data_IF_204810189246
#
_entry.id   IF_204810189246
#
_cell.length_a   1.000
_cell.length_b   1.000
_cell.length_c   1.000
_cell.angle_alpha   90.00
_cell.angle_beta   90.00
_cell.angle_gamma   90.00
#
_symmetry.space_group_name_H-M   'P 1'
#
loop_
_entity.id
_entity.type
_entity.pdbx_description
1 polymer ?
#
# COMPACT_ATOMS: atom_id res chain seq x y z
N UNK A 1 4.15 2.93 -20.45
CA UNK A 1 4.39 3.56 -19.49
C UNK A 1 5.64 3.55 -18.40
N UNK A 2 5.79 4.37 -17.46
CA UNK A 2 7.31 4.13 -16.83
C UNK A 2 6.94 3.53 -15.78
N UNK A 3 7.38 3.14 -14.97
CA UNK A 3 7.42 2.46 -13.61
C UNK A 3 8.32 2.71 -12.82
N UNK A 4 7.86 3.10 -11.55
CA UNK A 4 8.76 3.13 -10.46
C UNK A 4 8.65 1.55 -9.53
N UNK A 5 9.82 1.18 -9.53
CA UNK A 5 9.84 -0.23 -8.63
C UNK A 5 10.99 -0.01 -7.53
N UNK A 6 9.90 -0.03 -6.80
CA UNK A 6 10.01 -0.52 -4.43
C UNK A 6 10.57 -1.54 -4.30
N UNK A 7 11.60 -1.59 -3.95
CA UNK A 7 12.40 -3.19 -3.41
C UNK A 7 11.80 -2.63 -1.68
N UNK A 8 11.01 -4.45 -1.64
CA UNK A 8 11.05 -4.34 0.09
C UNK A 8 11.88 -5.23 1.05
N UNK A 9 12.88 -4.89 1.84
CA UNK A 9 13.40 -5.54 2.03
C UNK A 9 13.67 -5.89 4.16
N UNK A 10 13.53 -6.69 4.44
CA UNK A 10 13.31 -6.99 6.42
C UNK A 10 14.57 -6.42 6.50
N UNK A 11 14.45 -6.00 7.82
CA UNK A 11 15.95 -4.92 8.80
C UNK A 11 15.49 -5.83 9.84
N UNK A 12 16.77 -6.00 10.50
CA UNK A 12 17.07 -6.91 11.91
C UNK A 12 16.20 -6.03 13.21
N UNK A 13 15.52 -5.31 12.79
CA UNK A 13 14.49 -4.88 13.93
C UNK A 13 13.23 -4.64 13.60
N UNK A 14 12.68 -5.81 12.95
CA UNK A 14 11.56 -6.17 12.74
C UNK A 14 10.60 -5.11 11.90
N UNK A 15 11.37 -3.73 11.22
CA UNK A 15 11.01 -2.86 10.27
C UNK A 15 11.12 -2.97 8.63
N UNK A 16 10.32 -3.11 7.81
CA UNK A 16 10.56 -3.19 6.46
C UNK A 16 11.17 -1.98 6.18
N UNK A 17 11.93 -1.98 5.23
CA UNK A 17 12.58 -0.53 4.14
C UNK A 17 12.31 -1.01 2.85
N UNK A 18 11.82 0.56 2.59
CA UNK A 18 11.17 0.17 1.36
C UNK A 18 12.34 1.50 0.42
N UNK A 19 12.60 0.92 -0.64
CA UNK A 19 13.59 1.77 -1.63
C UNK A 19 13.79 1.81 -2.75
N UNK A 20 13.81 3.08 -3.50
CA UNK A 20 13.68 2.99 -4.75
C UNK A 20 14.56 1.87 -5.59
N UNK A 21 14.17 1.02 -6.13
CA UNK A 21 15.19 0.10 -6.76
C UNK A 21 16.60 1.23 -8.02
N UNK A 22 15.99 1.96 -8.46
CA UNK A 22 16.92 2.27 -9.42
C UNK A 22 17.65 3.81 -9.13
N UNK A 23 17.23 4.72 -7.79
CA UNK A 23 18.28 5.38 -7.19
C UNK A 23 18.61 5.13 -5.42
N UNK A 24 18.22 3.88 -5.12
CA UNK A 24 18.67 3.56 -4.36
C UNK A 24 18.17 4.58 -3.06
N UNK A 25 17.17 5.18 -3.10
CA UNK A 25 16.31 6.49 -2.62
C UNK A 25 15.76 5.37 -1.38
N UNK A 26 15.88 5.68 0.28
CA UNK A 26 14.76 5.08 1.01
C UNK A 26 13.65 5.75 0.60
N UNK A 27 12.53 5.23 0.49
CA UNK A 27 10.97 5.71 0.46
C UNK A 27 10.39 5.85 1.37
N UNK A 28 9.77 4.90 2.51
CA UNK A 28 9.46 4.30 3.28
C UNK A 28 10.10 3.22 4.60
N UNK A 29 10.07 4.10 5.11
CA UNK A 29 9.63 2.87 6.90
C UNK A 29 8.31 2.67 7.54
N UNK A 30 8.46 1.02 7.60
CA UNK A 30 7.40 0.63 7.79
C UNK A 30 7.61 -0.47 8.71
N UNK A 31 6.91 0.30 10.11
CA UNK A 31 7.06 -0.69 11.33
C UNK A 31 5.65 -1.83 11.47
N UNK A 32 5.88 -3.15 11.45
CA UNK A 32 4.99 -3.97 12.06
C UNK A 32 4.85 -4.59 13.75
N UNK A 33 3.92 -4.90 14.09
CA UNK A 33 4.14 -4.64 15.67
C UNK A 33 2.57 -5.43 16.07
N UNK A 34 2.06 -6.02 17.22
CA UNK A 34 1.66 -7.14 17.44
C UNK A 34 0.28 -5.79 18.45
N UNK A 35 0.87 -4.81 19.03
CA UNK A 35 -0.04 -3.39 19.08
C UNK A 35 -0.78 -2.87 18.38
N UNK A 36 -1.76 -1.98 18.94
CA UNK A 36 -2.67 -1.30 17.79
C UNK A 36 -2.15 0.64 17.89
N UNK A 37 -1.43 0.58 16.37
CA UNK A 37 -1.96 0.08 15.15
C UNK A 37 -1.01 -1.21 14.24
N UNK A 38 -1.19 -1.75 14.15
CA UNK A 38 -0.36 -3.59 13.81
C UNK A 38 0.68 -3.36 12.71
N UNK A 39 0.54 -1.93 11.74
CA UNK A 39 1.43 -1.31 11.12
C UNK A 39 1.73 0.18 11.18
N UNK A 40 2.48 0.35 10.68
CA UNK A 40 2.83 2.22 11.08
C UNK A 40 3.83 2.19 9.89
N UNK A 41 3.08 3.07 8.69
CA UNK A 41 4.15 3.38 7.63
C UNK A 41 4.59 5.06 7.55
N UNK A 42 6.16 5.09 7.84
CA UNK A 42 6.63 6.44 7.68
C UNK A 42 6.85 7.08 6.45
N UNK A 43 6.93 7.89 5.79
CA UNK A 43 7.34 8.01 4.15
C UNK A 43 8.40 9.02 4.80
N UNK A 44 9.48 8.55 4.08
CA UNK A 44 11.24 9.33 4.60
C UNK A 44 11.37 10.12 3.14
N UNK A 45 11.05 10.16 1.82
CA UNK A 45 11.43 11.00 0.75
C UNK A 45 10.72 12.07 0.84
N UNK A 46 11.23 13.36 0.53
CA UNK A 46 10.35 14.76 0.04
C UNK A 46 9.37 14.71 -0.73
N UNK A 47 8.16 16.00 -0.21
CA UNK A 47 7.42 15.84 -1.03
C UNK A 47 7.96 16.66 -2.07
N UNK A 48 7.50 16.15 -3.32
CA UNK A 48 8.04 16.62 -4.88
C UNK A 48 7.28 18.14 -4.82
N UNK A 49 8.18 19.58 -4.47
CA UNK A 49 7.68 20.81 -4.80
C UNK A 49 6.88 20.87 -4.99
N UNK A 50 6.16 21.94 -3.67
CA UNK A 50 5.79 22.88 -3.79
C UNK A 50 7.29 23.61 -3.86
N UNK A 51 7.46 24.62 -4.62
CA UNK A 51 8.85 25.70 -5.27
C UNK A 51 8.62 26.42 -4.60
N UNK A 52 8.27 26.72 -3.16
CA UNK A 52 8.35 28.02 -1.94
C UNK A 52 8.78 27.67 -1.02
N UNK A 53 9.29 26.67 -1.19
CA UNK A 53 10.44 26.99 0.63
C UNK A 53 11.54 25.96 0.62
N UNK A 54 12.74 26.14 0.12
CA UNK A 54 13.51 25.58 0.83
C UNK A 54 13.69 25.54 2.60
N UNK A 55 12.93 25.07 2.95
CA UNK A 55 12.86 24.57 4.41
C UNK A 55 13.48 23.12 4.43
N UNK A 56 14.53 23.61 5.78
CA UNK A 56 15.68 22.30 6.37
C UNK A 56 14.38 21.22 7.06
N UNK A 57 15.04 19.93 7.64
CA UNK A 57 14.33 19.40 8.45
C UNK A 57 13.21 20.46 9.71
N UNK A 58 12.07 20.32 9.23
CA UNK A 58 11.23 20.65 10.70
C UNK A 58 11.85 20.69 11.72
N UNK A 59 12.26 21.59 12.88
CA UNK A 59 12.45 21.42 13.70
C UNK A 59 12.02 20.66 15.01
N UNK A 60 10.64 20.05 14.57
CA UNK A 60 10.06 19.19 15.58
C UNK A 60 9.46 17.86 14.81
N UNK A 61 10.95 17.34 14.39
CA UNK A 61 10.68 15.84 13.68
C UNK A 61 9.60 15.19 14.40
N UNK A 62 8.94 14.90 15.53
CA UNK A 62 7.74 14.30 15.56
C UNK A 62 6.88 15.22 15.34
N UNK A 63 6.32 16.13 15.19
CA UNK A 63 5.20 17.05 14.48
C UNK A 63 5.13 16.37 12.90
N UNK A 64 6.06 16.56 12.58
CA UNK A 64 6.63 16.10 11.21
C UNK A 64 6.73 14.79 10.36
N UNK A 65 6.94 13.23 11.43
CA UNK A 65 6.75 12.07 11.49
C UNK A 65 5.08 11.93 11.37
N UNK A 66 4.59 12.42 12.48
CA UNK A 66 3.12 12.24 12.61
C UNK A 66 2.13 12.99 11.64
N UNK A 67 2.72 13.34 10.95
CA UNK A 67 1.89 14.39 9.59
C UNK A 67 1.94 13.13 8.49
N UNK A 68 3.10 12.60 8.04
CA UNK A 68 3.25 11.89 7.52
C UNK A 68 3.49 9.95 7.78
N UNK A 69 2.52 9.41 9.35
CA UNK A 69 2.63 8.23 9.26
C UNK A 69 1.04 7.92 9.05
N UNK A 70 1.06 6.84 8.30
CA UNK A 70 0.13 6.38 7.49
C UNK A 70 -0.03 4.53 8.54
N UNK A 71 -0.99 4.38 9.32
CA UNK A 71 -1.46 3.77 9.56
C UNK A 71 -2.33 2.74 9.18
N UNK A 72 -2.03 1.24 10.02
CA UNK A 72 -3.17 0.15 9.44
C UNK A 72 -3.57 -0.79 10.99
N UNK A 73 -4.67 -0.58 10.68
CA UNK A 73 -5.29 -1.25 11.91
C UNK A 73 -6.29 -2.64 11.43
N UNK A 74 -5.68 -3.98 12.18
CA UNK A 74 -6.52 -5.29 11.83
C UNK A 74 -6.26 -5.82 12.74
N UNK A 75 -7.40 -6.85 12.85
CA UNK A 75 -7.31 -8.25 14.09
C UNK A 75 -7.36 -8.91 12.81
N UNK A 76 -6.11 -10.21 13.32
CA UNK A 76 -5.84 -11.50 12.45
C UNK A 76 -7.04 -12.29 12.27
N UNK A 77 -8.05 -12.31 12.76
CA UNK A 77 -9.40 -13.06 12.28
C UNK A 77 -10.39 -11.92 11.53
N UNK A 78 -10.04 -10.66 11.25
CA UNK A 78 -11.12 -9.96 10.54
C UNK A 78 -10.98 -9.92 9.10
N UNK A 79 -12.58 -9.86 8.09
CA UNK A 79 -11.74 -9.74 6.75
C UNK A 79 -12.09 -8.84 6.17
N UNK A 80 -11.45 -7.24 7.42
CA UNK A 80 -11.78 -6.03 7.38
C UNK A 80 -10.69 -5.76 7.78
N UNK A 81 -9.56 -4.76 6.76
CA UNK A 81 -8.67 -3.84 8.05
C UNK A 81 -8.87 -2.15 7.62
N UNK A 82 -8.91 -1.47 9.08
CA UNK A 82 -8.91 0.02 8.89
C UNK A 82 -7.54 0.32 8.78
N UNK A 83 -7.70 1.20 7.26
CA UNK A 83 -6.15 1.91 7.08
C UNK A 83 -6.66 3.27 7.50
N UNK A 84 -6.04 4.26 8.19
CA UNK A 84 -5.88 5.32 8.66
C UNK A 84 -4.55 6.22 7.75
N UNK A 85 -5.32 6.84 6.50
CA UNK A 85 -4.42 7.24 5.50
C UNK A 85 -3.93 9.11 6.21
N UNK A 86 -3.14 9.44 6.51
CA UNK A 86 -3.30 10.78 7.08
C UNK A 86 -3.94 11.17 8.27
N UNK A 87 -3.78 12.65 8.14
CA UNK A 87 -4.30 12.69 9.96
C UNK A 87 -6.13 12.57 9.80
N UNK A 88 -6.54 12.36 8.86
CA UNK A 88 -8.40 12.82 8.78
C UNK A 88 -8.91 11.80 7.51
N UNK A 89 -8.45 10.58 7.14
CA UNK A 89 -9.16 9.74 6.19
C UNK A 89 -9.13 8.48 6.65
N UNK A 90 -9.79 7.71 7.05
CA UNK A 90 -10.46 6.38 6.91
C UNK A 90 -10.84 5.67 5.97
N UNK A 91 -9.99 4.87 5.88
CA UNK A 91 -10.15 4.06 4.65
C UNK A 91 -10.45 2.14 5.32
N UNK A 92 -11.47 2.08 4.87
CA UNK A 92 -11.90 0.85 5.04
C UNK A 92 -11.24 -0.48 3.94
N UNK A 93 -10.49 -1.03 3.61
CA UNK A 93 -10.09 -2.30 3.06
C UNK A 93 -11.04 -3.51 3.27
N UNK A 94 -11.71 -3.72 2.62
CA UNK A 94 -12.87 -5.02 2.86
C UNK A 94 -12.48 -5.92 1.76
N UNK A 95 -12.62 -7.30 2.31
CA UNK A 95 -12.26 -8.58 1.83
C UNK A 95 -13.60 -8.76 1.28
N UNK A 96 -13.61 -9.60 -0.57
CA UNK A 96 -14.71 -9.73 -0.74
C UNK A 96 -15.16 -11.09 -0.62
N UNK A 97 -14.65 -12.00 -0.04
CA UNK A 97 -15.34 -13.00 0.70
C UNK A 97 -14.21 -13.89 1.79
N UNK A 98 -14.60 -14.67 2.64
CA UNK A 98 -13.56 -15.30 3.25
C UNK A 98 -12.97 -16.58 2.45
N UNK A 99 -13.02 -16.40 1.27
CA UNK A 99 -12.38 -17.42 0.61
C UNK A 99 -11.10 -16.45 -0.81
N UNK A 100 -11.65 -15.47 -0.75
CA UNK A 100 -11.34 -14.38 -2.05
C UNK A 100 -10.11 -14.10 -0.94
N UNK A 101 -8.84 -13.81 -2.20
CA UNK A 101 -7.91 -13.05 -2.05
C UNK A 101 -7.71 -11.68 -2.20
N UNK A 102 -8.82 -11.62 -2.42
CA UNK A 102 -8.99 -9.85 -2.81
C UNK A 102 -9.49 -8.92 -2.10
N UNK A 103 -9.19 -7.80 -1.73
CA UNK A 103 -9.61 -6.86 -1.07
C UNK A 103 -10.03 -5.42 -1.62
N UNK A 104 -10.90 -4.90 -1.52
CA UNK A 104 -11.93 -3.43 -1.92
C UNK A 104 -11.42 -2.27 -1.32
N UNK A 105 -11.19 -1.22 -1.87
CA UNK A 105 -11.32 -0.14 -0.76
C UNK A 105 -11.76 1.57 -2.46
N UNK A 106 -12.60 2.39 -1.28
CA UNK A 106 -12.69 3.60 -2.16
C UNK A 106 -11.57 4.53 -1.86
N UNK A 107 -10.36 5.01 -2.72
CA UNK A 107 -9.38 6.22 -2.88
C UNK A 107 -9.88 7.14 -2.33
N UNK A 108 -9.47 7.76 -1.38
CA UNK A 108 -9.49 9.33 -0.84
C UNK A 108 -8.75 9.99 -1.86
N UNK A 109 -7.87 9.40 -2.23
CA UNK A 109 -6.34 10.03 -2.74
C UNK A 109 -7.04 10.68 -4.25
N UNK A 110 -7.51 9.24 -5.34
CA UNK A 110 -7.95 9.71 -6.69
C UNK A 110 -9.47 10.58 -6.31
N UNK A 111 -10.20 10.17 -5.56
CA UNK A 111 -11.56 11.49 -5.14
C UNK A 111 -11.20 12.70 -5.26
N UNK A 112 -9.64 12.96 -3.95
CA UNK A 112 -9.40 14.53 -3.83
C UNK A 112 -8.53 14.49 -5.52
N UNK A 113 -7.78 14.16 -6.09
CA UNK A 113 -7.26 14.36 -7.75
C UNK A 113 -7.92 14.89 -8.78
N UNK A 114 -9.33 14.33 -8.48
CA UNK A 114 -10.36 14.19 -9.44
C UNK A 114 -11.20 15.93 -9.42
N UNK A 115 -10.65 16.29 -8.26
CA UNK A 115 -11.61 17.48 -7.45
C UNK A 115 -11.29 18.99 -8.13
N UNK A 116 -9.82 18.53 -8.66
CA UNK A 116 -8.47 19.52 -8.73
C UNK A 116 -9.27 20.23 -10.38
N UNK A 117 -9.71 18.75 -11.26
CA UNK A 117 -9.73 19.37 -12.64
C UNK A 117 -11.13 19.93 -12.84
N UNK A 118 -11.78 20.96 -12.66
CA UNK A 118 -12.57 21.33 -12.85
C UNK A 118 -13.62 20.43 -14.58
N UNK A 119 -14.49 19.69 -14.09
CA UNK A 119 -15.31 19.05 -14.37
C UNK A 119 -16.34 18.69 -13.81
N UNK A 120 -17.38 18.65 -13.39
CA UNK A 120 -18.80 19.04 -13.48
C UNK A 120 -19.86 17.73 -13.28
N UNK A 121 -18.57 16.44 -13.69
CA UNK A 121 -19.48 15.21 -13.30
C UNK A 121 -19.24 14.67 -11.82
N UNK A 122 -20.28 14.23 -10.93
CA UNK A 122 -20.13 13.51 -9.88
C UNK A 122 -19.06 12.81 -9.83
N UNK A 123 -18.61 12.97 -8.68
CA UNK A 123 -17.35 12.31 -7.86
C UNK A 123 -17.81 11.21 -7.98
N UNK A 124 -16.98 10.11 -9.02
CA UNK A 124 -17.41 9.00 -8.87
C UNK A 124 -16.44 8.22 -8.29
N UNK A 125 -17.08 7.65 -6.40
CA UNK A 125 -15.98 7.06 -5.72
C UNK A 125 -14.73 5.79 -6.96
N UNK A 126 -13.82 6.03 -6.77
CA UNK A 126 -12.76 5.41 -7.25
C UNK A 126 -12.53 3.91 -6.66
N UNK A 127 -13.32 3.04 -6.71
CA UNK A 127 -12.65 1.51 -5.82
C UNK A 127 -11.82 1.06 -6.57
N UNK A 128 -10.85 1.02 -5.67
CA UNK A 128 -9.44 -0.08 -5.98
C UNK A 128 -10.17 -1.22 -5.24
N UNK A 129 -8.92 -2.12 -6.10
CA UNK A 129 -9.07 -3.90 -5.61
C UNK A 129 -7.59 -4.50 -5.64
N UNK A 130 -7.33 -5.27 -5.00
CA UNK A 130 -5.91 -5.54 -4.78
C UNK A 130 -6.62 -7.16 -4.93
N UNK A 131 -6.30 -7.74 -6.02
CA UNK A 131 -6.40 -8.79 -6.53
C UNK A 131 -5.21 -9.91 -6.69
N UNK A 132 -5.21 -11.37 -6.91
CA UNK A 132 -4.04 -12.00 -7.45
C UNK A 132 -4.07 -11.96 -8.92
N UNK A 133 -2.40 -11.10 -9.40
CA UNK A 133 -2.55 -11.27 -10.98
C UNK A 133 -2.22 -12.44 -11.45
N UNK A 134 -3.14 -12.78 -11.94
CA UNK A 134 -3.21 -14.43 -12.67
C UNK A 134 -2.03 -14.46 -13.83
N UNK A 135 -1.44 -13.30 -14.25
CA UNK A 135 -0.06 -13.60 -15.08
C UNK A 135 1.22 -13.87 -14.32
N UNK A 136 0.98 -13.60 -13.38
CA UNK A 136 2.51 -13.65 -12.37
C UNK A 136 2.55 -14.82 -11.87
N UNK A 137 3.21 -14.54 -10.77
CA UNK A 137 3.73 -15.85 -9.88
C UNK A 137 2.83 -16.50 -8.56
N UNK A 138 2.50 -17.30 -7.84
CA UNK A 138 2.27 -17.44 -7.15
C UNK A 138 2.22 -16.31 -6.08
N UNK A 139 1.14 -15.78 -5.38
CA UNK A 139 2.03 -14.52 -4.31
C UNK A 139 1.59 -13.28 -5.04
N UNK A 140 2.06 -12.95 -6.20
CA UNK A 140 1.82 -11.72 -7.17
C UNK A 140 0.30 -11.08 -7.06
N UNK A 141 0.49 -9.72 -6.93
CA UNK A 141 -0.89 -9.36 -6.79
C UNK A 141 -0.83 -7.85 -7.48
N UNK A 142 -1.98 -7.36 -7.77
CA UNK A 142 -2.29 -6.30 -8.93
C UNK A 142 -3.40 -5.52 -7.98
N UNK A 143 -2.91 -4.02 -7.84
CA UNK A 143 -3.92 -3.19 -7.67
C UNK A 143 -4.67 -2.85 -8.85
N UNK A 144 -5.62 -2.72 -9.50
CA UNK A 144 -6.60 -2.35 -10.35
C UNK A 144 -7.67 -1.46 -10.03
N UNK A 145 -8.14 -0.46 -10.47
CA UNK A 145 -9.21 0.59 -10.86
C UNK A 145 -10.45 -0.01 -11.04
N UNK A 146 -11.27 -0.09 -10.42
CA UNK A 146 -12.05 -0.86 -11.10
C UNK A 146 -13.31 0.11 -12.26
N UNK A 147 -13.33 -0.46 -13.15
CA UNK A 147 -14.54 0.38 -14.16
C UNK A 147 -15.58 -0.64 -14.92
N UNK A 148 -17.10 0.01 -14.90
CA UNK A 148 -18.33 -0.76 -15.25
C UNK A 148 -17.81 -1.60 -16.96
N UNK A 149 -16.55 -1.70 -17.56
CA UNK A 149 -15.93 -2.26 -18.55
C UNK A 149 -14.84 -2.92 -17.75
N UNK A 150 -14.68 -4.35 -18.14
CA UNK A 150 -13.19 -4.59 -18.05
C UNK A 150 -12.39 -4.29 -18.87
N UNK A 151 -12.64 -3.62 -20.20
CA UNK A 151 -11.41 -3.00 -21.07
C UNK A 151 -10.86 -1.67 -20.06
N UNK A 152 -11.59 -0.96 -19.32
CA UNK A 152 -11.40 -0.04 -18.91
C UNK A 152 -10.93 -0.20 -17.76
N UNK A 153 -10.58 -1.26 -17.20
CA UNK A 153 -9.97 -2.03 -15.97
C UNK A 153 -8.28 -1.32 -16.14
N UNK A 154 -7.73 -0.25 -15.32
CA UNK A 154 -6.35 0.21 -15.22
C UNK A 154 -5.92 -0.71 -14.01
N UNK A 155 -4.17 -0.97 -14.34
CA UNK A 155 -3.85 -1.88 -13.12
C UNK A 155 -2.75 -0.05 -12.88
N UNK A 156 -2.82 0.08 -11.67
CA UNK A 156 -1.97 1.14 -10.74
C UNK A 156 -0.84 0.82 -10.27
N UNK A 157 -0.55 -0.73 -9.43
CA UNK A 157 0.35 -1.20 -9.08
C UNK A 157 0.13 -2.37 -9.16
N UNK A 158 1.45 -3.29 -9.10
CA UNK A 158 1.94 -4.48 -8.97
C UNK A 158 2.65 -5.25 -7.48
N UNK A 159 2.38 -5.83 -7.24
CA UNK A 159 3.13 -6.66 -6.20
C UNK A 159 4.03 -7.88 -6.99
N UNK A 160 5.25 -8.26 -6.64
CA UNK A 160 6.00 -9.24 -7.22
C UNK A 160 6.69 -9.77 -5.88
N UNK A 161 6.12 -11.03 -5.63
CA UNK A 161 6.07 -11.50 -4.33
C UNK A 161 7.82 -12.16 -4.97
N UNK A 162 8.64 -12.03 -3.80
CA UNK A 162 10.22 -12.48 -4.07
C UNK A 162 10.06 -14.21 -3.17
N UNK A 163 9.30 -14.89 -3.20
CA UNK A 163 8.92 -16.54 -2.77
C UNK A 163 10.30 -17.22 -2.54
N UNK A 164 11.27 -17.40 -1.51
CA UNK A 164 12.13 -17.97 -0.72
C UNK A 164 13.42 -17.17 -0.32
N UNK A 165 13.16 -15.79 -0.34
CA UNK A 165 14.12 -14.60 -0.26
C UNK A 165 13.63 -14.64 1.97
N UNK A 166 14.84 -14.86 2.28
CA UNK A 166 14.76 -14.56 3.67
C UNK A 166 15.22 -13.56 3.69
N UNK A 167 16.02 -12.52 2.93
CA UNK A 167 16.25 -10.87 3.05
C UNK A 167 15.59 -9.68 2.06
N UNK A 168 14.55 -10.47 1.41
CA UNK A 168 13.42 -9.34 0.24
C UNK A 168 12.08 -9.75 0.60
N UNK A 169 11.92 -9.37 0.53
CA UNK A 169 9.64 -9.80 0.71
C UNK A 169 9.07 -10.02 -0.79
N UNK A 170 9.82 -8.75 -1.76
CA UNK A 170 9.31 -8.46 -3.00
C UNK A 170 9.40 -7.19 -3.30
N UNK A 171 8.40 -7.08 -4.55
CA UNK A 171 8.88 -5.73 -5.28
C UNK A 171 7.61 -4.88 -5.25
N UNK A 172 7.23 -3.28 -5.24
CA UNK A 172 6.14 -2.67 -5.57
C UNK A 172 6.59 -2.12 -7.24
N UNK A 173 5.70 -2.51 -7.85
CA UNK A 173 5.82 -2.02 -9.60
C UNK A 173 4.58 -0.64 -9.35
N UNK A 174 5.16 0.52 -10.09
CA UNK A 174 3.73 0.92 -9.81
C UNK A 174 3.64 2.53 -10.79
N UNK A 175 2.75 2.85 -11.39
CA UNK A 175 3.03 3.79 -12.29
C UNK A 175 3.43 4.97 -11.86
N UNK A 176 4.41 5.53 -12.69
CA UNK A 176 5.48 6.62 -12.04
C UNK A 176 4.68 7.94 -12.11
N UNK A 177 3.99 7.98 -13.16
CA UNK A 177 2.73 9.31 -13.54
C UNK A 177 1.76 9.47 -12.07
N UNK A 178 1.46 8.46 -11.27
CA UNK A 178 0.51 8.22 -10.41
C UNK A 178 0.56 9.50 -9.17
N UNK A 179 -0.14 10.29 -8.91
CA UNK A 179 0.01 11.38 -7.98
C UNK A 179 0.78 10.46 -6.65
N UNK A 180 1.47 11.19 -6.02
CA UNK A 180 1.82 10.60 -4.86
C UNK A 180 1.02 10.34 -3.68
N UNK A 181 -0.06 11.18 -3.41
CA UNK A 181 -0.98 10.52 -2.40
C UNK A 181 -1.72 8.87 -2.78
N UNK A 182 -1.85 8.66 -4.27
CA UNK A 182 -2.15 7.73 -5.06
C UNK A 182 -1.32 6.23 -4.47
N UNK A 183 0.43 6.85 -4.60
CA UNK A 183 1.59 5.73 -4.55
C UNK A 183 1.36 5.06 -3.18
N UNK A 184 1.60 6.17 -2.01
CA UNK A 184 1.40 6.13 -0.11
C UNK A 184 -0.02 4.90 -0.03
N UNK A 185 -1.01 5.23 -0.78
CA UNK A 185 -2.17 4.10 -1.06
C UNK A 185 -2.16 3.26 -0.95
N UNK A 186 -1.56 3.05 -2.40
CA UNK A 186 -1.44 1.75 -2.66
C UNK A 186 -0.32 1.03 -2.13
N UNK A 187 1.13 1.49 -1.70
CA UNK A 187 1.77 0.85 -0.58
C UNK A 187 1.19 0.46 0.68
N UNK A 188 0.83 1.44 1.01
CA UNK A 188 -0.07 0.90 2.63
C UNK A 188 -1.17 -0.13 3.00
N UNK A 189 -1.87 0.23 2.01
CA UNK A 189 -2.74 -1.10 1.38
C UNK A 189 -2.53 -2.57 0.93
N UNK A 190 -1.46 -2.10 -0.10
CA UNK A 190 -0.82 -3.27 -0.31
C UNK A 190 0.29 -4.28 0.53
N UNK A 191 0.52 -3.70 1.23
CA UNK A 191 1.20 -3.82 2.51
C UNK A 191 0.26 -4.48 3.96
N UNK A 192 -0.61 -4.12 4.01
CA UNK A 192 -2.06 -4.35 4.99
C UNK A 192 -2.50 -5.50 4.17
N UNK A 193 -3.12 -5.86 3.29
CA UNK A 193 -3.21 -6.70 2.79
C UNK A 193 -2.60 -7.94 2.70
N UNK A 194 -1.16 -7.74 1.90
CA UNK A 194 -0.36 -8.91 2.47
C UNK A 194 -0.22 -9.56 3.88
N UNK A 195 -0.27 -8.72 5.02
CA UNK A 195 0.03 -9.03 6.00
C UNK A 195 -1.37 -10.01 6.56
N UNK A 196 -2.68 -9.58 5.80
CA UNK A 196 -3.89 -10.45 5.81
C UNK A 196 -3.53 -12.21 4.99
N UNK A 197 -3.50 -11.73 3.69
CA UNK A 197 -3.33 -13.01 2.92
C UNK A 197 -2.05 -14.09 3.71
N UNK A 198 -1.02 -13.60 3.65
CA UNK A 198 -0.11 -14.00 4.19
C UNK A 198 0.25 -15.01 5.30
N UNK A 199 -0.88 -13.67 6.45
CA UNK A 199 -0.88 -14.70 7.79
C UNK A 199 -2.03 -15.47 7.69
N UNK A 200 -2.87 -15.50 6.23
CA UNK A 200 -4.08 -16.50 6.15
C UNK A 200 -3.15 -18.08 6.38
N UNK A 201 -1.99 -18.02 5.46
CA UNK A 201 -1.72 -18.40 4.38
C UNK A 201 -0.35 -19.54 5.05
N UNK A 202 0.22 -18.72 6.36
CA UNK A 202 1.19 -19.37 7.11
C UNK A 202 0.13 -19.72 8.40
N UNK A 203 -0.86 -19.12 8.50
CA UNK A 203 -1.43 -20.13 9.70
C UNK A 203 -2.19 -21.09 9.25
N UNK A 204 -2.63 -21.21 7.73
CA UNK A 204 -2.92 -22.48 7.27
C UNK A 204 -2.10 -23.52 7.05
N UNK A 205 -0.82 -23.59 6.86
CA UNK A 205 0.57 -24.34 6.63
C UNK A 205 1.16 -24.07 8.42
N UNK A 206 0.60 -23.67 9.36
CA UNK A 206 0.93 -24.69 10.74
C UNK A 206 -0.38 -25.12 10.84
N UNK A 207 -1.77 -25.15 10.41
CA UNK A 207 -2.60 -25.95 10.85
C UNK A 207 -2.96 -27.59 9.93
N UNK A 208 -1.93 -27.29 8.70
CA UNK A 208 -2.20 -28.59 7.97
C UNK A 208 -0.87 -29.64 7.91
N UNK A 209 -0.04 -28.48 8.35
CA UNK A 209 1.07 -29.66 8.52
C UNK A 209 1.66 -30.24 9.69
N UNK A 210 0.86 -31.12 10.49
CA UNK A 210 0.76 -31.39 11.47
C UNK A 210 0.57 -33.03 10.72
N UNK A 211 2.03 -33.32 10.58
CA UNK A 211 1.97 -35.03 10.76
C UNK A 211 3.40 -35.10 11.19
#
# INVERSE_FOLDING_TARGET
>A
MALQTITITYTDSKYLSLVDAASRTPLYHVKVCRQVPQMEMIRLSPVPSDERNDRAFPEDENAYFQRRVYTAKFKMTSLNVQLQIREHRDVLLSRKSILSTSYSFTSPALSAANTTSCSSSAASSSILTWEADQTGNLGDFRLVKEAENELDRRVLARFRNKAFSNEQVGTFEVDSGLDQLVKDEAVISGLAMLSMVQSINLAGMVMLGGS
#
